data_IF_825469600104
#
_entry.id   IF_825469600104
#
_cell.length_a   1.000
_cell.length_b   1.000
_cell.length_c   1.000
_cell.angle_alpha   90.00
_cell.angle_beta   90.00
_cell.angle_gamma   90.00
#
_symmetry.space_group_name_H-M   'P 1'
#
loop_
_entity.id
_entity.type
_entity.pdbx_description
1 polymer ?
#
# COMPACT_ATOMS: atom_id res chain seq x y z
N UNK A 1 2.21 -6.33 0.62
CA UNK A 1 3.54 -5.97 -0.31
C UNK A 1 4.37 -6.45 1.82
N UNK A 2 5.82 -6.07 1.60
CA UNK A 2 6.75 -6.55 2.74
C UNK A 2 6.46 -5.24 3.47
N UNK A 3 6.92 -5.01 4.74
CA UNK A 3 7.14 -3.97 5.07
C UNK A 3 8.02 -3.04 5.38
N UNK A 4 9.36 -3.56 4.56
CA UNK A 4 10.78 -2.75 3.90
C UNK A 4 10.39 -2.27 2.71
N UNK A 5 8.76 -2.55 1.77
CA UNK A 5 8.85 -2.15 0.55
C UNK A 5 7.44 -1.49 0.40
N UNK A 6 6.82 -1.15 1.26
CA UNK A 6 5.73 -0.03 1.42
C UNK A 6 6.05 1.16 1.66
N UNK A 7 7.20 1.88 2.02
CA UNK A 7 7.89 3.26 1.49
C UNK A 7 8.51 2.82 0.45
N UNK A 8 8.92 1.99 -0.58
CA UNK A 8 9.17 2.02 -1.49
C UNK A 8 8.15 2.46 -2.78
N UNK A 9 9.04 4.05 -3.37
CA UNK A 9 7.59 3.91 -4.60
C UNK A 9 7.46 3.26 -5.65
N UNK A 10 8.61 2.17 -6.09
CA UNK A 10 8.29 1.24 -7.29
C UNK A 10 7.87 0.25 -6.73
N UNK A 11 7.49 0.00 -5.64
CA UNK A 11 6.84 -0.94 -5.29
C UNK A 11 5.23 -0.60 -4.90
N UNK A 12 5.12 0.38 -4.99
CA UNK A 12 4.11 1.13 -4.76
C UNK A 12 2.88 1.22 -6.37
N UNK A 13 4.23 1.56 -6.93
CA UNK A 13 3.51 1.72 -8.52
C UNK A 13 3.13 0.43 -9.07
N UNK A 14 4.14 -1.00 -8.58
CA UNK A 14 3.59 -2.13 -8.82
C UNK A 14 2.70 -2.79 -8.71
N UNK A 15 2.25 -2.05 -7.25
CA UNK A 15 0.78 -2.58 -6.62
C UNK A 15 -0.42 -2.04 -7.66
N UNK A 16 -0.06 -0.91 -7.86
CA UNK A 16 -1.06 -0.24 -8.75
C UNK A 16 -1.66 -1.58 -9.97
N UNK A 17 -0.54 -1.93 -10.49
CA UNK A 17 -0.92 -2.90 -11.79
C UNK A 17 -1.57 -4.17 -10.99
N UNK A 18 -1.53 -4.60 -10.09
CA UNK A 18 -2.04 -5.96 -9.77
C UNK A 18 -3.20 -5.92 -10.01
N UNK A 19 -3.84 -6.97 -10.20
CA UNK A 19 -5.05 -7.54 -10.80
C UNK A 19 -6.01 -7.97 -9.51
N UNK A 20 -5.20 -7.77 -8.36
CA UNK A 20 -5.65 -8.61 -6.94
C UNK A 20 -5.97 -7.52 -5.88
N UNK A 21 -6.15 -7.60 -4.75
CA UNK A 21 -6.49 -6.81 -3.65
C UNK A 21 -5.02 -7.10 -3.04
N UNK A 22 -4.21 -5.88 -2.42
CA UNK A 22 -2.73 -5.88 -1.80
C UNK A 22 -2.92 -5.16 -0.20
N UNK A 23 -2.57 -6.00 0.50
CA UNK A 23 -2.84 -5.93 1.86
C UNK A 23 -0.88 -4.71 2.04
N UNK A 24 -0.58 -3.94 2.54
CA UNK A 24 0.16 -2.77 3.07
C UNK A 24 0.24 -3.20 4.31
N UNK A 25 1.76 -3.30 4.86
CA UNK A 25 1.87 -3.68 6.41
C UNK A 25 2.33 -2.38 7.24
N UNK A 26 1.86 -1.85 8.11
CA UNK A 26 2.29 -0.84 9.31
C UNK A 26 3.61 -0.73 9.23
N UNK A 27 4.44 0.60 9.78
CA UNK A 27 5.66 0.22 9.94
C UNK A 27 6.28 -0.64 10.95
N UNK A 28 7.39 -0.75 11.06
CA UNK A 28 8.44 -1.69 12.38
C UNK A 28 8.22 -0.88 13.89
N UNK A 29 7.93 0.34 13.70
CA UNK A 29 7.56 1.04 15.25
C UNK A 29 5.97 1.22 14.92
N UNK A 30 5.27 0.60 14.54
CA UNK A 30 3.57 0.48 14.28
C UNK A 30 3.46 1.66 13.86
N UNK A 31 3.76 2.45 12.73
CA UNK A 31 3.32 3.63 11.86
C UNK A 31 2.41 3.20 11.28
N UNK A 32 1.33 3.09 10.99
CA UNK A 32 0.00 3.00 10.23
C UNK A 32 -0.24 4.28 8.94
N UNK A 33 0.48 5.58 9.39
CA UNK A 33 0.31 6.19 7.67
C UNK A 33 1.35 6.25 6.92
N UNK A 34 1.77 5.19 7.14
CA UNK A 34 2.90 4.63 5.70
C UNK A 34 2.04 3.80 5.01
N UNK A 35 1.67 2.83 5.64
CA UNK A 35 0.50 2.08 4.76
C UNK A 35 -0.29 2.53 4.05
N UNK A 36 -1.38 3.53 4.69
CA UNK A 36 -2.16 4.26 4.76
C UNK A 36 -1.95 5.27 3.27
N UNK A 37 -0.72 6.05 3.61
CA UNK A 37 -0.06 6.50 2.27
C UNK A 37 0.32 5.44 0.94
N UNK A 38 0.78 4.37 1.28
CA UNK A 38 0.89 3.22 0.50
C UNK A 38 -0.67 2.84 -0.56
N UNK A 39 -1.36 2.56 0.12
CA UNK A 39 -2.91 2.61 -0.41
C UNK A 39 -3.45 3.15 -1.30
N UNK A 40 -3.05 4.63 -0.64
CA UNK A 40 -3.72 6.15 -1.42
C UNK A 40 -2.58 6.00 -2.99
N UNK A 41 -1.30 5.70 -2.64
CA UNK A 41 -0.89 6.05 -3.96
C UNK A 41 -1.02 4.94 -5.10
N UNK A 42 -1.01 3.45 -4.45
CA UNK A 42 -1.52 2.14 -5.22
C UNK A 42 -2.60 2.74 -5.90
N UNK A 43 -4.24 3.47 -5.19
CA UNK A 43 -5.18 3.70 -5.85
C UNK A 43 -4.98 4.25 -7.38
N UNK A 44 -3.96 5.37 -7.31
CA UNK A 44 -3.71 6.42 -8.25
C UNK A 44 -3.10 5.19 -9.48
N UNK A 45 -3.36 5.83 -11.00
CA UNK A 45 -2.45 5.04 -11.65
C UNK A 45 -0.79 6.10 -11.97
N UNK A 46 -0.09 5.24 -12.30
CA UNK A 46 1.28 5.36 -12.23
C UNK A 46 2.28 4.93 -13.53
N UNK A 47 2.90 5.39 -13.86
CA UNK A 47 3.95 4.85 -15.18
C UNK A 47 4.94 4.21 -14.51
N UNK A 48 5.93 3.58 -15.16
CA UNK A 48 7.04 2.67 -14.11
C UNK A 48 7.80 2.21 -15.35
N UNK A 49 8.68 1.54 -15.12
CA UNK A 49 9.89 0.86 -16.54
C UNK A 49 9.57 -0.44 -15.92
N UNK A 50 9.84 -1.54 -16.48
CA UNK A 50 9.53 -2.46 -16.22
C UNK A 50 9.81 -3.70 -17.38
N UNK A 51 11.02 -5.11 -17.28
CA UNK A 51 10.87 -5.82 -18.37
C UNK A 51 9.65 -6.42 -18.84
N UNK A 52 9.16 -6.31 -20.49
CA UNK A 52 7.94 -7.34 -20.53
C UNK A 52 7.95 -8.56 -20.16
N UNK A 53 7.31 -9.73 -21.17
CA UNK A 53 7.43 -10.83 -20.97
C UNK A 53 8.63 -11.63 -21.93
N UNK A 54 9.11 -10.92 -22.36
CA UNK A 54 10.34 -11.01 -23.29
C UNK A 54 11.05 -11.07 -22.92
N UNK A 55 11.73 -10.16 -21.68
CA UNK A 55 12.74 -9.25 -20.67
C UNK A 55 13.15 -7.78 -21.92
N UNK A 56 12.09 -7.61 -22.26
CA UNK A 56 12.44 -5.63 -23.27
C UNK A 56 11.69 -4.65 -22.03
N UNK A 57 12.61 -3.79 -21.91
CA UNK A 57 12.66 -2.90 -21.35
C UNK A 57 10.89 -2.01 -21.89
N UNK A 58 9.71 -2.03 -20.56
CA UNK A 58 8.63 -1.57 -21.65
C UNK A 58 8.27 -0.53 -20.54
N UNK A 59 7.42 0.87 -20.62
CA UNK A 59 6.98 1.47 -20.40
C UNK A 59 5.39 0.91 -19.80
N UNK A 60 5.58 0.56 -18.56
CA UNK A 60 3.78 0.22 -18.32
C UNK A 60 3.12 1.31 -17.77
N UNK A 61 1.81 1.67 -17.93
CA UNK A 61 0.60 2.37 -17.44
C UNK A 61 -0.11 2.01 -16.79
N UNK A 62 -0.60 2.20 -15.44
CA UNK A 62 -1.42 1.49 -14.76
C UNK A 62 -2.79 2.93 -14.61
N UNK A 63 -3.67 1.83 -14.23
CA UNK A 63 -4.79 2.71 -13.99
C UNK A 63 -4.99 2.81 -12.61
N UNK A 64 -4.41 2.18 -11.59
CA UNK A 64 -4.83 1.94 -10.10
C UNK A 64 -5.09 0.95 -9.43
N UNK A 65 -5.44 0.22 -8.06
CA UNK A 65 -5.57 -0.64 -7.58
C UNK A 65 -6.68 -0.21 -6.28
N UNK A 66 -7.73 0.04 -6.64
CA UNK A 66 -8.78 0.18 -5.86
C UNK A 66 -9.12 -0.35 -4.32
N UNK A 67 -8.74 -1.62 -4.77
CA UNK A 67 -8.11 -2.90 -3.62
C UNK A 67 -7.33 -2.49 -2.66
N UNK A 68 -7.08 -1.84 -1.98
CA UNK A 68 -5.94 -1.85 -0.85
C UNK A 68 -6.38 -1.74 0.50
N UNK A 69 -5.61 -2.45 1.30
CA UNK A 69 -6.09 -2.32 2.75
C UNK A 69 -4.79 -2.67 4.00
N UNK A 70 -4.90 -1.74 4.98
CA UNK A 70 -3.89 -2.06 6.04
C UNK A 70 -3.93 -3.37 6.13
N UNK A 71 -2.95 -3.43 6.76
CA UNK A 71 -2.02 -5.03 7.80
C UNK A 71 -1.81 -4.70 8.82
N UNK A 72 -2.29 -4.41 10.10
CA UNK A 72 -1.93 -4.53 11.06
C UNK A 72 -0.70 -5.41 12.20
N UNK A 73 0.15 -5.14 12.32
CA UNK A 73 1.35 -6.21 12.70
C UNK A 73 1.73 -6.10 13.73
N UNK A 74 1.18 -4.76 14.60
CA UNK A 74 2.65 -4.29 15.67
C UNK A 74 3.08 -3.41 15.44
N UNK A 75 3.98 -3.13 16.31
CA UNK A 75 5.18 -1.90 16.36
C UNK A 75 6.52 -1.98 17.27
N UNK A 76 6.79 -1.12 18.55
CA UNK A 76 7.20 -1.30 19.54
C UNK A 76 6.40 -2.01 20.46
N UNK A 77 5.12 -2.02 20.24
CA UNK A 77 3.83 -2.68 20.97
C UNK A 77 2.96 -3.27 19.46
N UNK A 78 2.10 -4.65 20.58
CA UNK A 78 0.80 -5.10 19.88
C UNK A 78 0.53 -3.49 19.30
N UNK A 79 -0.77 -3.67 18.03
CA UNK A 79 -1.58 -2.71 18.14
C UNK A 79 -3.06 -3.48 17.23
N UNK A 80 -3.29 -4.70 18.02
CA UNK A 80 -4.27 -5.56 17.67
C UNK A 80 -5.47 -5.39 18.20
N UNK A 81 -5.52 -4.07 19.50
CA UNK A 81 -6.61 -4.00 20.10
C UNK A 81 -7.81 -3.23 20.27
N UNK A 82 -8.74 -3.32 20.27
CA UNK A 82 -10.10 -2.25 19.74
C UNK A 82 -9.53 -1.03 19.53
N UNK A 83 -8.82 -0.25 20.73
CA UNK A 83 -8.74 0.88 20.15
C UNK A 83 -7.70 1.28 19.29
N UNK A 84 -6.81 0.23 18.35
CA UNK A 84 -5.68 0.53 17.59
C UNK A 84 -6.56 0.20 16.13
N UNK A 85 -7.39 -0.83 16.24
CA UNK A 85 -8.30 -1.07 15.08
C UNK A 85 -9.77 0.60 14.41
N UNK A 86 -9.74 1.27 15.92
CA UNK A 86 -10.79 2.04 15.41
C UNK A 86 -9.65 3.58 14.88
N UNK A 87 -8.42 3.64 15.48
CA UNK A 87 -7.76 4.68 15.12
C UNK A 87 -7.04 4.67 13.69
N UNK A 88 -6.95 3.11 13.25
CA UNK A 88 -6.65 3.22 11.83
C UNK A 88 -7.67 3.20 11.14
N UNK A 89 -9.01 2.95 11.56
CA UNK A 89 -10.18 3.02 10.85
C UNK A 89 -10.59 5.04 10.06
N UNK A 90 -10.32 5.56 11.50
CA UNK A 90 -10.55 7.07 11.42
C UNK A 90 -9.42 7.39 11.00
N UNK A 91 -8.40 6.94 10.84
CA UNK A 91 -6.93 7.83 9.61
C UNK A 91 -7.59 7.10 8.23
N UNK A 92 -8.26 6.13 7.65
CA UNK A 92 -8.38 5.42 6.61
C UNK A 92 -9.39 6.54 5.99
N UNK A 93 -10.37 7.07 7.08
CA UNK A 93 -11.65 7.68 6.68
C UNK A 93 -11.05 9.23 6.27
N UNK A 94 -10.50 9.82 6.70
CA UNK A 94 -9.96 10.97 6.46
C UNK A 94 -9.42 10.98 5.41
N UNK A 95 -9.05 9.97 4.53
CA UNK A 95 -8.77 10.53 3.41
C UNK A 95 -9.56 10.19 2.26
N UNK A 96 -11.10 10.05 2.59
CA UNK A 96 -11.76 10.04 2.18
C UNK A 96 -12.09 8.98 0.62
N UNK A 97 -12.02 8.13 0.98
CA UNK A 97 -12.06 7.14 -0.17
C UNK A 97 -13.41 6.93 -0.45
N UNK A 98 -14.25 8.16 -0.95
CA UNK A 98 -15.46 7.38 -1.87
C UNK A 98 -14.86 7.37 -3.59
#
# INVERSE_FOLDING_TARGET
MALRTTESQIHREMASALSCPVGFKNGTDGNTRIAIDAIRAARAGHMFLSPDKTGQMTIYQTSGNPYGHIIMRGGKTPNYHATDVVAACDSLREFRFT
#
